data_IF_099994621819
#
_entry.id   IF_099994621819
#
_cell.length_a   1.000
_cell.length_b   1.000
_cell.length_c   1.000
_cell.angle_alpha   90.00
_cell.angle_beta   90.00
_cell.angle_gamma   90.00
#
_symmetry.space_group_name_H-M   'P 1'
#
loop_
_entity.id
_entity.type
_entity.pdbx_description
1 polymer ?
#
# COMPACT_ATOMS: atom_id res chain seq x y z
N UNK A 1 16.51 1.07 -12.04
CA UNK A 1 17.16 -0.02 -12.74
C UNK A 1 16.22 -1.42 -11.98
N UNK A 2 15.00 -1.73 -12.15
CA UNK A 2 14.38 -2.88 -11.09
C UNK A 2 14.23 -3.80 -12.41
N UNK A 3 14.35 -3.88 -13.77
CA UNK A 3 14.08 -4.77 -14.40
C UNK A 3 15.02 -5.30 -15.38
N UNK A 4 16.12 -4.73 -15.18
CA UNK A 4 17.73 -4.65 -16.39
C UNK A 4 17.21 -4.13 -17.83
N UNK A 5 16.16 -3.46 -18.10
CA UNK A 5 15.33 -3.17 -19.57
C UNK A 5 15.97 -1.47 -19.57
N UNK A 6 16.69 -1.17 -20.76
CA UNK A 6 17.00 0.08 -21.36
C UNK A 6 16.01 1.50 -20.93
N UNK A 7 16.13 2.23 -20.63
CA UNK A 7 14.95 3.20 -20.25
C UNK A 7 14.01 3.66 -21.01
N UNK A 8 14.58 3.37 -22.85
CA UNK A 8 13.82 3.67 -23.76
C UNK A 8 12.71 2.73 -24.07
N UNK A 9 12.77 1.21 -23.81
CA UNK A 9 12.34 0.19 -23.84
C UNK A 9 10.63 0.54 -24.25
N UNK A 10 9.93 0.06 -25.36
CA UNK A 10 8.92 1.09 -26.12
C UNK A 10 8.09 0.14 -25.09
N UNK A 11 6.55 0.80 -24.59
CA UNK A 11 5.76 0.94 -23.94
C UNK A 11 4.80 -0.44 -24.13
N UNK A 12 4.81 -0.61 -25.40
CA UNK A 12 4.19 -1.94 -25.95
C UNK A 12 5.08 -3.20 -25.78
N UNK A 13 6.09 -3.14 -25.87
CA UNK A 13 6.79 -4.18 -25.45
C UNK A 13 7.02 -4.98 -23.63
N UNK A 14 6.72 -3.17 -22.67
CA UNK A 14 6.58 -3.74 -21.72
C UNK A 14 5.34 -4.28 -21.23
N UNK A 15 4.28 -4.27 -21.86
CA UNK A 15 2.80 -4.68 -21.69
C UNK A 15 2.52 -5.81 -22.50
N UNK A 16 3.30 -6.25 -23.31
CA UNK A 16 3.30 -7.56 -24.39
C UNK A 16 4.41 -8.40 -23.33
N UNK A 17 5.36 -8.28 -22.33
CA UNK A 17 5.42 -8.64 -21.49
C UNK A 17 5.13 -9.07 -20.02
N UNK A 18 3.77 -8.39 -19.93
CA UNK A 18 2.66 -8.74 -18.96
C UNK A 18 3.37 -7.63 -17.16
N UNK A 19 4.89 -7.07 -17.44
CA UNK A 19 5.66 -6.75 -16.23
C UNK A 19 5.10 -5.46 -15.61
N UNK A 20 4.65 -4.50 -16.44
CA UNK A 20 3.41 -3.21 -16.01
C UNK A 20 1.93 -3.99 -15.74
N UNK A 21 1.44 -3.01 -15.12
CA UNK A 21 0.40 -2.87 -14.82
C UNK A 21 -0.44 -1.96 -15.56
N UNK A 22 -1.45 -2.45 -16.73
CA UNK A 22 -2.36 -1.74 -17.48
C UNK A 22 -2.89 -0.76 -16.78
N UNK A 23 -3.53 0.13 -17.13
CA UNK A 23 -4.48 1.82 -17.07
C UNK A 23 -5.61 1.27 -16.50
N UNK A 24 -6.02 0.15 -17.11
CA UNK A 24 -7.39 -0.46 -16.46
C UNK A 24 -7.10 -1.16 -15.01
N UNK A 25 -5.84 -2.06 -14.98
CA UNK A 25 -5.95 -2.60 -13.57
C UNK A 25 -5.21 -1.62 -12.84
N UNK A 26 -4.88 -0.48 -13.36
CA UNK A 26 -4.34 0.42 -12.08
C UNK A 26 -5.48 1.18 -10.96
N UNK A 27 -6.40 1.61 -12.78
CA UNK A 27 -8.03 1.94 -12.09
C UNK A 27 -8.64 1.37 -11.54
N UNK A 28 -8.65 -0.16 -11.73
CA UNK A 28 -9.69 -1.23 -10.83
C UNK A 28 -8.94 -1.44 -9.43
N UNK A 29 -7.65 -1.36 -9.29
CA UNK A 29 -6.98 -1.49 -8.09
C UNK A 29 -7.17 -0.20 -7.07
N UNK A 30 -7.20 0.94 -7.47
CA UNK A 30 -7.35 1.93 -6.77
C UNK A 30 -8.94 1.94 -6.80
N UNK A 31 -9.93 1.98 -7.56
CA UNK A 31 -11.44 1.54 -7.27
C UNK A 31 -11.87 0.75 -5.82
N UNK A 32 -11.04 -1.01 -5.87
CA UNK A 32 -10.91 -1.46 -4.90
C UNK A 32 -10.46 -0.69 -3.33
N UNK A 33 -8.79 -0.23 -3.71
CA UNK A 33 -8.58 -0.05 -2.24
C UNK A 33 -9.44 1.59 -1.92
N UNK A 34 -10.09 2.08 -2.68
CA UNK A 34 -10.83 3.42 -2.60
C UNK A 34 -12.14 2.93 -1.79
N UNK A 35 -12.64 1.46 -1.85
CA UNK A 35 -14.13 0.97 -1.40
C UNK A 35 -13.73 0.62 -0.28
N UNK A 36 -12.65 -0.35 -0.09
CA UNK A 36 -12.55 -0.86 1.02
C UNK A 36 -11.74 0.54 2.32
N UNK A 37 -11.03 1.25 1.47
CA UNK A 37 -11.28 2.21 2.74
C UNK A 37 -12.42 3.13 3.16
N UNK A 38 -13.25 3.32 2.44
CA UNK A 38 -14.35 3.96 2.65
C UNK A 38 -15.31 3.02 3.46
N UNK A 39 -15.22 1.33 3.68
CA UNK A 39 -15.60 0.06 4.18
C UNK A 39 -15.21 0.75 6.12
N UNK A 40 -13.74 1.41 6.08
CA UNK A 40 -13.61 1.04 7.27
C UNK A 40 -13.74 1.67 8.10
N UNK A 41 -14.42 3.23 7.55
CA UNK A 41 -14.82 4.09 8.62
C UNK A 41 -16.41 4.52 8.66
N UNK A 42 -17.10 4.72 9.40
CA UNK A 42 -18.20 5.35 9.90
C UNK A 42 -19.02 5.73 8.53
N UNK A 43 -18.69 7.47 8.38
CA UNK A 43 -18.98 8.04 7.37
C UNK A 43 -19.12 7.73 5.85
N UNK A 44 -17.84 6.71 5.65
CA UNK A 44 -17.22 5.91 4.50
C UNK A 44 -18.55 4.99 4.14
N UNK A 45 -19.11 4.32 5.30
CA UNK A 45 -20.09 3.22 5.08
C UNK A 45 -21.24 4.29 4.78
N UNK A 46 -21.81 4.98 5.42
CA UNK A 46 -22.93 5.80 5.11
C UNK A 46 -22.83 6.76 3.62
N UNK A 47 -21.73 6.60 3.21
CA UNK A 47 -21.30 7.18 1.82
C UNK A 47 -21.75 6.29 1.08
N UNK A 48 -21.25 4.84 1.13
CA UNK A 48 -21.74 4.08 -0.24
C UNK A 48 -23.20 3.21 0.10
N UNK A 49 -23.39 3.38 1.46
CA UNK A 49 -25.21 3.27 1.47
C UNK A 49 -25.72 3.81 0.47
N UNK A 50 -25.54 4.84 1.00
CA UNK A 50 -26.09 6.19 0.04
C UNK A 50 -25.97 6.21 -1.61
N UNK A 51 -25.13 5.65 -1.94
CA UNK A 51 -24.95 5.51 -3.03
C UNK A 51 -25.21 4.13 -3.52
N UNK A 52 -26.03 3.32 -2.99
CA UNK A 52 -26.64 2.13 -3.24
C UNK A 52 -25.52 0.42 -3.09
N UNK A 53 -24.96 0.77 -2.66
CA UNK A 53 -23.86 -0.22 -2.19
C UNK A 53 -23.91 -1.02 -1.23
N UNK A 54 -24.26 -2.16 -1.39
CA UNK A 54 -24.89 -2.81 -0.48
C UNK A 54 -23.50 -3.15 0.86
N UNK A 55 -23.13 -2.87 2.06
CA UNK A 55 -21.81 -2.50 2.44
C UNK A 55 -22.39 -3.44 3.85
N UNK A 56 -21.88 -4.61 4.17
CA UNK A 56 -21.98 -5.21 5.50
C UNK A 56 -21.38 -4.14 6.35
N UNK A 57 -21.90 -4.37 7.98
CA UNK A 57 -20.95 -3.81 8.35
C UNK A 57 -20.11 -4.53 9.30
N UNK A 58 -18.93 -4.52 8.43
CA UNK A 58 -17.48 -5.13 8.87
C UNK A 58 -17.64 -5.19 10.40
N UNK A 59 -17.76 -5.98 11.52
CA UNK A 59 -17.32 -5.92 12.80
C UNK A 59 -16.42 -5.15 12.67
N UNK A 60 -16.03 -3.65 13.58
CA UNK A 60 -14.49 -3.55 13.74
C UNK A 60 -14.43 -4.83 14.21
N UNK A 61 -12.83 -5.07 13.75
CA UNK A 61 -12.41 -5.96 14.78
C UNK A 61 -12.10 -5.68 15.70
N UNK A 62 -12.78 -6.10 17.08
CA UNK A 62 -12.49 -5.40 18.55
C UNK A 62 -11.13 -5.09 18.88
N UNK A 63 -11.10 -3.70 18.53
CA UNK A 63 -9.88 -2.91 18.82
C UNK A 63 -9.35 -3.36 20.31
N UNK A 64 -8.58 -4.40 20.58
CA UNK A 64 -8.00 -4.49 21.83
C UNK A 64 -7.07 -3.72 22.42
N UNK A 65 -7.00 -3.38 23.24
CA UNK A 65 -5.82 -2.92 23.83
C UNK A 65 -4.60 -3.50 23.72
N UNK A 66 -3.55 -3.10 23.14
CA UNK A 66 -1.81 -3.99 23.31
C UNK A 66 -1.37 -3.72 25.02
N UNK A 67 -0.87 -5.29 25.43
CA UNK A 67 -0.30 -5.24 26.82
C UNK A 67 0.60 -3.80 26.78
N UNK A 68 1.06 -3.56 28.10
CA UNK A 68 2.30 -2.70 27.81
C UNK A 68 3.57 -2.73 27.98
N UNK A 69 3.73 -4.50 28.15
CA UNK A 69 5.03 -4.93 27.72
C UNK A 69 5.59 -5.62 26.41
N UNK A 70 4.00 -5.40 25.73
CA UNK A 70 4.11 -5.87 24.08
C UNK A 70 4.46 -4.32 23.39
N UNK A 71 3.93 -3.26 23.14
CA UNK A 71 4.09 -2.00 23.25
C UNK A 71 5.69 -2.02 23.20
N UNK A 72 6.49 -1.74 24.42
CA UNK A 72 7.38 -1.74 24.75
C UNK A 72 9.18 -2.58 24.46
N UNK A 73 7.76 -3.34 24.23
CA UNK A 73 9.28 -4.80 23.03
C UNK A 73 9.62 -4.67 21.29
N UNK A 74 8.36 -3.74 21.19
CA UNK A 74 7.87 -3.19 19.12
C UNK A 74 8.79 -2.25 19.15
N UNK A 75 10.08 -2.50 18.61
CA UNK A 75 11.36 -1.69 18.14
C UNK A 75 10.78 -1.09 16.97
N UNK A 76 10.42 -0.15 16.65
CA UNK A 76 9.70 0.37 15.11
C UNK A 76 10.80 1.82 14.67
N UNK A 77 11.64 1.45 13.98
CA UNK A 77 12.88 2.52 13.26
C UNK A 77 11.91 3.27 12.66
N UNK A 78 11.68 4.40 12.79
CA UNK A 78 11.38 6.09 12.06
C UNK A 78 11.59 5.58 10.98
N UNK A 79 10.74 5.99 9.84
CA UNK A 79 10.81 5.98 8.43
C UNK A 79 11.89 7.62 7.64
N UNK A 80 13.09 7.35 7.54
CA UNK A 80 13.74 7.77 7.39
C UNK A 80 12.88 9.31 6.70
N UNK A 81 13.54 10.32 7.02
CA UNK A 81 12.90 11.54 7.11
C UNK A 81 13.57 12.51 5.46
N UNK A 82 14.04 11.75 4.59
CA UNK A 82 14.88 12.06 3.34
C UNK A 82 15.15 10.92 2.37
N UNK A 83 14.32 10.14 1.94
CA UNK A 83 14.00 8.99 1.06
C UNK A 83 14.34 9.65 -0.47
N UNK A 84 15.59 10.58 -0.52
CA UNK A 84 15.85 10.15 -1.72
C UNK A 84 16.05 9.49 -2.75
N UNK A 85 15.99 8.65 -3.93
CA UNK A 85 16.32 7.32 -4.34
C UNK A 85 17.14 7.71 -4.87
N UNK A 86 18.05 8.47 -4.90
CA UNK A 86 19.46 8.09 -5.64
C UNK A 86 20.37 8.58 -4.32
N UNK A 87 20.61 8.59 -3.28
CA UNK A 87 21.39 8.31 -2.45
C UNK A 87 22.00 6.97 -1.57
N UNK A 88 20.82 6.16 -1.96
CA UNK A 88 21.04 4.98 -0.70
C UNK A 88 20.85 3.53 -1.58
N UNK A 89 21.93 3.55 -2.80
CA UNK A 89 22.48 2.00 -3.31
C UNK A 89 23.70 1.47 -2.13
N UNK A 90 23.72 1.88 -1.80
CA UNK A 90 24.66 1.19 -0.57
C UNK A 90 24.55 1.22 0.82
N UNK A 91 23.63 1.16 1.40
CA UNK A 91 23.76 1.12 2.85
C UNK A 91 22.57 0.42 2.85
N UNK A 92 22.79 -1.09 2.46
CA UNK A 92 22.20 -1.97 3.19
C UNK A 92 22.71 -3.12 3.21
N UNK A 93 23.88 -3.04 3.68
CA UNK A 93 24.62 -4.06 4.96
C UNK A 93 24.70 -3.84 5.72
N UNK A 94 24.43 -4.74 6.87
CA UNK A 94 23.90 -4.91 8.25
C UNK A 94 24.91 -4.02 9.18
N UNK A 95 24.39 -3.22 10.03
CA UNK A 95 24.50 -3.12 10.99
C UNK A 95 23.62 -3.97 12.13
N UNK A 96 24.20 -5.06 12.78
CA UNK A 96 23.69 -5.61 13.95
C UNK A 96 25.26 -5.86 14.87
N UNK A 97 25.00 -6.40 16.43
CA UNK A 97 25.12 -4.97 17.06
C UNK A 97 26.26 -4.43 17.15
#
# INVERSE_FOLDING_TARGET
>A
MALGLPQWTSTQKLNELGISNTVEEILEAHRIGQFERLKTSHTGRETLKRLGYRVHDTMHATTHEIPDYISRALKVAPIPKNMNPTLHYGQKVGQMP
#
